data_IF_306231129783
#
_entry.id   IF_306231129783
#
_cell.length_a   1.000
_cell.length_b   1.000
_cell.length_c   1.000
_cell.angle_alpha   90.00
_cell.angle_beta   90.00
_cell.angle_gamma   90.00
#
_symmetry.space_group_name_H-M   'P 1'
#
loop_
_entity.id
_entity.type
_entity.pdbx_description
1 polymer ?
#
# COMPACT_ATOMS: atom_id res chain seq x y z
N UNK A 1 -7.38 6.74 4.86
CA UNK A 1 -6.98 5.52 4.15
C UNK A 1 -6.66 5.51 1.99
N UNK A 2 -6.56 6.91 1.83
CA UNK A 2 -6.78 7.04 0.49
C UNK A 2 -5.08 6.62 0.49
N UNK A 3 -3.89 7.17 1.06
CA UNK A 3 -2.82 6.99 0.51
C UNK A 3 -2.35 5.13 0.87
N UNK A 4 -2.75 4.55 1.74
CA UNK A 4 -2.95 2.90 1.42
C UNK A 4 -3.77 2.65 0.63
N UNK A 5 -4.85 3.20 0.48
CA UNK A 5 -5.33 2.63 -0.84
C UNK A 5 -5.04 2.69 -2.12
N UNK A 6 -4.50 3.84 -2.39
CA UNK A 6 -3.76 4.41 -3.43
C UNK A 6 -2.23 3.34 -3.36
N UNK A 7 -2.01 3.36 -2.01
CA UNK A 7 -0.43 1.70 -2.45
C UNK A 7 -0.68 0.75 -3.09
N UNK A 8 -2.08 0.38 -2.03
CA UNK A 8 -2.06 -1.05 -3.08
C UNK A 8 -2.61 -1.25 -3.98
N UNK A 9 -3.07 0.22 -4.58
CA UNK A 9 -3.47 0.48 -5.79
C UNK A 9 -2.07 -0.23 -7.01
N UNK A 10 -1.43 0.90 -6.81
CA UNK A 10 -0.19 0.63 -7.38
C UNK A 10 0.56 -0.33 -7.43
N UNK A 11 0.72 -1.02 -6.15
CA UNK A 11 1.12 -2.32 -5.73
C UNK A 11 0.73 -3.99 -6.69
N UNK A 12 -0.78 -3.48 -6.43
CA UNK A 12 -1.07 -4.63 -7.40
C UNK A 12 -1.25 -4.43 -9.15
N UNK A 13 -0.79 -3.27 -9.54
CA UNK A 13 -0.27 -2.93 -10.82
C UNK A 13 0.63 -4.08 -11.12
N UNK A 14 0.02 -4.42 -12.71
CA UNK A 14 1.13 -5.46 -13.48
C UNK A 14 2.29 -4.30 -13.60
N UNK A 15 3.82 -4.84 -13.76
CA UNK A 15 4.80 -4.14 -13.91
C UNK A 15 5.44 -4.51 -15.40
N UNK A 16 5.61 -3.48 -16.20
CA UNK A 16 5.65 -3.86 -17.91
C UNK A 16 7.09 -4.29 -17.84
N UNK A 17 6.91 -5.31 -18.73
CA UNK A 17 7.84 -6.50 -19.11
C UNK A 17 8.88 -6.03 -19.84
N UNK A 18 8.64 -4.94 -20.68
CA UNK A 18 9.53 -4.79 -21.85
C UNK A 18 10.49 -3.80 -21.37
N UNK A 19 11.17 -3.32 -22.49
CA UNK A 19 12.20 -2.45 -22.47
C UNK A 19 12.45 -1.02 -22.94
N UNK A 20 11.32 -0.79 -23.58
CA UNK A 20 10.90 0.62 -24.12
C UNK A 20 11.20 1.84 -23.26
N UNK A 21 11.47 3.12 -23.56
CA UNK A 21 11.51 4.26 -23.11
C UNK A 21 9.95 4.41 -22.31
N UNK A 22 8.89 3.86 -22.68
CA UNK A 22 7.94 4.03 -21.83
C UNK A 22 7.87 3.03 -20.60
N UNK A 23 8.05 1.94 -21.28
CA UNK A 23 8.21 0.67 -20.20
C UNK A 23 8.90 1.27 -19.12
N UNK A 24 9.90 1.50 -19.47
CA UNK A 24 11.13 2.02 -17.55
C UNK A 24 10.51 3.21 -17.13
N UNK A 25 10.12 4.70 -18.16
CA UNK A 25 9.00 5.23 -17.24
C UNK A 25 8.01 4.93 -16.27
N UNK A 26 7.70 3.90 -17.18
CA UNK A 26 5.92 3.42 -15.97
C UNK A 26 6.49 2.79 -15.05
N UNK A 27 7.42 1.82 -14.85
CA UNK A 27 8.08 1.10 -13.70
C UNK A 27 9.17 1.79 -12.61
N UNK A 28 9.34 3.16 -13.32
CA UNK A 28 10.31 4.25 -12.18
C UNK A 28 8.44 4.90 -11.76
N UNK A 29 7.85 5.26 -12.43
CA UNK A 29 6.55 5.90 -11.68
C UNK A 29 5.63 4.62 -10.60
N UNK A 30 5.71 3.46 -10.99
CA UNK A 30 5.26 2.55 -9.81
C UNK A 30 5.80 2.52 -9.17
N UNK A 31 7.42 2.42 -9.04
CA UNK A 31 8.02 2.52 -7.84
C UNK A 31 8.21 3.80 -6.61
N UNK A 32 8.11 5.36 -7.24
CA UNK A 32 7.48 6.05 -6.69
C UNK A 32 6.57 6.31 -6.63
N UNK A 33 5.45 5.71 -6.94
CA UNK A 33 4.14 6.02 -6.23
C UNK A 33 3.83 5.05 -5.08
N UNK A 34 4.45 3.98 -5.12
CA UNK A 34 4.65 2.81 -4.07
C UNK A 34 4.96 3.21 -2.68
N UNK A 35 6.71 4.04 -3.67
CA UNK A 35 7.43 4.25 -2.08
C UNK A 35 6.39 5.60 -1.31
N UNK A 36 5.70 6.46 -2.43
CA UNK A 36 5.37 7.90 -1.51
C UNK A 36 4.07 7.66 -0.93
N UNK A 37 3.17 6.26 -1.25
CA UNK A 37 1.63 6.13 -1.07
C UNK A 37 1.64 4.96 0.46
N UNK A 38 3.07 4.37 0.53
CA UNK A 38 2.70 3.29 1.41
C UNK A 38 3.44 3.68 2.61
N UNK A 39 4.40 4.66 2.43
CA UNK A 39 5.15 5.39 3.73
C UNK A 39 3.91 5.60 4.82
N UNK A 40 4.61 4.77 5.85
CA UNK A 40 3.89 5.40 7.15
C UNK A 40 2.63 4.62 7.64
N UNK A 41 1.82 3.86 6.47
CA UNK A 41 0.29 3.09 6.31
C UNK A 41 0.63 1.92 7.00
N UNK A 42 1.63 1.53 7.36
CA UNK A 42 1.52 -0.12 8.17
C UNK A 42 1.52 0.79 10.08
N UNK A 43 2.08 2.03 9.54
CA UNK A 43 1.91 2.15 11.29
C UNK A 43 0.53 3.21 11.90
N UNK A 44 0.23 3.83 10.65
CA UNK A 44 -1.48 3.86 10.67
C UNK A 44 -2.20 2.91 11.08
N UNK A 45 -1.94 1.80 10.25
CA UNK A 45 -3.26 0.96 10.22
C UNK A 45 -3.13 0.07 11.96
N UNK A 46 -2.01 -0.09 12.46
CA UNK A 46 -1.34 -0.34 13.57
C UNK A 46 -2.07 0.37 15.18
N UNK A 47 -2.12 1.93 14.72
CA UNK A 47 -2.42 3.25 15.83
C UNK A 47 -4.42 2.52 15.40
N UNK A 48 -4.99 2.22 13.79
CA UNK A 48 -6.35 2.01 14.30
C UNK A 48 -6.50 0.85 14.58
N UNK A 49 -5.79 0.14 14.36
CA UNK A 49 -6.10 -1.42 15.45
C UNK A 49 -5.94 -1.48 16.98
N UNK A 50 -5.15 -0.64 17.18
CA UNK A 50 -5.54 -0.21 18.54
C UNK A 50 -6.50 0.43 19.06
N UNK A 51 -6.74 1.50 18.63
CA UNK A 51 -7.83 2.59 18.88
C UNK A 51 -9.40 1.91 18.35
N UNK A 52 -9.28 1.01 17.49
CA UNK A 52 -10.55 0.09 17.22
C UNK A 52 -10.70 -0.65 17.80
N UNK A 53 -10.07 -1.51 18.59
CA UNK A 53 -9.87 -3.13 19.57
C UNK A 53 -11.16 -3.30 20.01
N UNK A 54 -11.73 -2.85 20.38
CA UNK A 54 -13.26 -3.34 20.75
C UNK A 54 -14.69 -2.75 20.30
N UNK A 55 -14.27 -2.50 18.46
CA UNK A 55 -15.36 -2.45 17.83
C UNK A 55 -15.24 -3.67 16.15
N UNK A 56 -16.15 -4.31 16.58
CA UNK A 56 -15.80 -5.26 15.91
C UNK A 56 -15.82 -5.33 14.07
N UNK A 57 -16.98 -4.44 13.83
CA UNK A 57 -17.12 -4.30 12.91
C UNK A 57 -15.77 -3.12 12.53
N UNK A 58 -15.28 -2.27 12.56
CA UNK A 58 -13.90 -1.54 12.18
C UNK A 58 -12.65 -2.60 12.40
N UNK A 59 -13.21 -3.64 13.11
CA UNK A 59 -11.39 -4.55 13.20
C UNK A 59 -11.84 -5.61 12.10
N UNK A 60 -13.21 -5.51 11.54
CA UNK A 60 -13.49 -6.55 10.11
C UNK A 60 -13.37 -6.52 9.29
N UNK A 61 -12.80 -4.47 8.99
CA UNK A 61 -12.40 -4.03 7.93
C UNK A 61 -10.84 -3.60 8.16
N UNK A 62 -10.37 -3.67 9.03
CA UNK A 62 -8.84 -2.67 9.27
C UNK A 62 -8.14 -4.59 9.32
N UNK A 63 -8.90 -5.87 9.43
CA UNK A 63 -8.28 -6.94 9.12
C UNK A 63 -8.28 -7.16 7.95
N UNK A 64 -8.47 -6.53 6.84
CA UNK A 64 -8.51 -6.59 5.43
C UNK A 64 -7.24 -6.14 5.12
N UNK A 65 -6.48 -5.26 5.27
CA UNK A 65 -5.59 -4.62 4.79
C UNK A 65 -4.04 -5.51 5.35
N UNK A 66 -3.18 -5.79 4.44
CA UNK A 66 -1.92 -6.36 4.48
C UNK A 66 -0.82 -5.66 5.74
N UNK A 67 -0.07 -6.44 6.25
CA UNK A 67 0.03 -5.39 7.65
C UNK A 67 2.03 -5.76 6.91
N UNK A 68 2.50 -5.20 7.34
CA UNK A 68 4.05 -4.86 6.87
C UNK A 68 4.44 -4.62 5.66
N UNK A 69 3.94 -4.17 4.85
CA UNK A 69 4.04 -3.70 3.41
C UNK A 69 5.37 -3.02 3.00
N UNK A 70 5.42 -1.94 3.89
CA UNK A 70 6.45 -1.23 3.74
C UNK A 70 7.92 -1.83 4.16
N UNK A 71 8.06 -2.66 4.48
CA UNK A 71 9.32 -3.62 5.10
C UNK A 71 9.83 -3.79 3.96
N UNK A 72 9.13 -4.23 2.63
CA UNK A 72 9.47 -4.85 1.32
C UNK A 72 9.98 -6.70 1.49
N UNK A 73 9.90 -6.90 0.29
CA UNK A 73 10.37 -8.40 0.10
C UNK A 73 11.75 -8.21 0.30
#
# INVERSE_FOLDING_TARGET
MDDRDGCDHFRGEPSPEGNTADDRERRQQLVDAVRRLCAGTDRRLEALLELHRDNADAMRVLATYERNIEAGP
#
